data_IF_119611186405
#
_entry.id   IF_119611186405
#
_cell.length_a   1.000
_cell.length_b   1.000
_cell.length_c   1.000
_cell.angle_alpha   90.00
_cell.angle_beta   90.00
_cell.angle_gamma   90.00
#
_symmetry.space_group_name_H-M   'P 1'
#
loop_
_entity.id
_entity.type
_entity.pdbx_description
1 polymer ?
#
# COMPACT_ATOMS: atom_id res chain seq x y z
N UNK A 1 -47.85 1.62 -16.53
CA UNK A 1 -46.64 1.40 -15.24
C UNK A 1 -46.66 2.35 -14.51
N UNK A 2 -47.13 1.99 -13.54
CA UNK A 2 -46.89 3.54 -12.46
C UNK A 2 -45.76 3.99 -11.90
N UNK A 3 -46.00 4.94 -11.41
CA UNK A 3 -44.72 6.01 -11.49
C UNK A 3 -44.00 5.73 -10.11
N UNK A 4 -44.03 4.81 -9.59
CA UNK A 4 -43.14 3.78 -8.58
C UNK A 4 -42.49 2.58 -9.10
N UNK A 5 -42.22 2.76 -9.98
CA UNK A 5 -41.44 1.21 -10.93
C UNK A 5 -39.92 1.84 -9.90
N UNK A 6 -39.05 0.92 -9.75
CA UNK A 6 -37.89 1.43 -9.11
C UNK A 6 -37.02 0.61 -10.25
N UNK A 7 -36.83 1.21 -10.94
CA UNK A 7 -35.36 1.50 -12.12
C UNK A 7 -34.03 1.02 -11.50
N UNK A 8 -34.17 1.69 -10.32
CA UNK A 8 -32.16 1.59 -9.78
C UNK A 8 -32.04 -0.19 -9.46
N UNK A 9 -33.04 -0.70 -8.45
CA UNK A 9 -32.97 -2.14 -8.85
C UNK A 9 -32.73 -2.85 -10.10
N UNK A 10 -33.79 -2.74 -11.16
CA UNK A 10 -33.63 -2.92 -12.26
C UNK A 10 -32.10 -3.14 -12.78
N UNK A 11 -31.23 -1.94 -12.72
CA UNK A 11 -29.80 -1.55 -12.90
C UNK A 11 -28.92 -2.45 -12.21
N UNK A 12 -29.03 -2.46 -10.97
CA UNK A 12 -28.24 -3.45 -10.08
C UNK A 12 -27.86 -4.37 -10.38
N UNK A 13 -29.11 -5.18 -10.59
CA UNK A 13 -30.10 -6.45 -11.48
C UNK A 13 -28.44 -7.03 -12.46
N UNK A 14 -28.70 -5.90 -13.62
CA UNK A 14 -28.50 -5.91 -14.83
C UNK A 14 -26.26 -6.12 -15.06
N UNK A 15 -25.86 -5.73 -13.87
CA UNK A 15 -24.63 -5.70 -13.73
C UNK A 15 -24.30 -7.63 -13.45
N UNK A 16 -25.21 -8.41 -13.18
CA UNK A 16 -24.74 -9.85 -13.11
C UNK A 16 -25.50 -10.92 -14.15
N UNK A 17 -25.85 -10.05 -15.26
CA UNK A 17 -26.51 -10.52 -16.52
C UNK A 17 -25.20 -10.76 -17.81
N UNK A 18 -25.34 -11.26 -18.33
CA UNK A 18 -24.64 -11.52 -19.77
C UNK A 18 -25.08 -10.95 -20.62
N UNK A 19 -23.68 -10.19 -21.67
CA UNK A 19 -23.79 -9.31 -22.97
C UNK A 19 -24.80 -9.70 -23.37
N UNK A 20 -25.36 -10.70 -23.95
CA UNK A 20 -26.36 -10.58 -25.01
C UNK A 20 -27.71 -10.76 -24.18
N UNK A 21 -28.07 -10.59 -22.74
CA UNK A 21 -29.66 -10.14 -21.90
C UNK A 21 -29.17 -8.93 -21.95
N UNK A 22 -28.36 -8.37 -21.49
CA UNK A 22 -27.86 -6.44 -21.64
C UNK A 22 -28.39 -6.22 -22.62
N UNK A 23 -28.08 -6.36 -23.81
CA UNK A 23 -28.38 -5.99 -25.23
C UNK A 23 -29.70 -6.20 -25.62
N UNK A 24 -30.57 -7.11 -25.30
CA UNK A 24 -31.79 -7.32 -25.35
C UNK A 24 -32.48 -6.51 -23.99
N UNK A 25 -32.09 -6.02 -23.37
CA UNK A 25 -32.79 -4.88 -22.03
C UNK A 25 -32.54 -3.66 -22.60
N UNK A 26 -31.27 -3.74 -23.38
CA UNK A 26 -30.87 -2.00 -23.65
C UNK A 26 -32.28 -1.61 -24.78
N UNK A 27 -32.18 -2.94 -26.15
CA UNK A 27 -33.55 -2.92 -27.11
C UNK A 27 -34.84 -2.65 -26.15
N UNK A 28 -35.41 -3.54 -25.28
CA UNK A 28 -36.56 -3.42 -24.41
C UNK A 28 -36.74 -1.97 -23.85
N UNK A 29 -35.96 -1.57 -23.52
CA UNK A 29 -35.80 -0.06 -22.77
C UNK A 29 -35.86 0.75 -23.84
N UNK A 30 -35.35 0.65 -24.71
CA UNK A 30 -35.17 1.73 -25.95
C UNK A 30 -36.59 1.86 -26.75
N UNK A 31 -37.08 0.00 -27.17
CA UNK A 31 -38.53 0.87 -27.26
C UNK A 31 -39.61 1.15 -26.76
N UNK A 32 -39.50 1.24 -25.33
CA UNK A 32 -40.07 1.44 -23.91
C UNK A 32 -40.08 3.18 -23.92
N UNK A 33 -39.00 3.26 -24.08
CA UNK A 33 -38.39 5.13 -24.30
C UNK A 33 -39.03 6.02 -25.52
N UNK A 34 -39.18 5.07 -26.61
CA UNK A 34 -40.01 5.77 -27.86
C UNK A 34 -41.50 5.33 -27.74
N UNK A 35 -41.69 4.96 -26.83
CA UNK A 35 -43.48 5.12 -26.66
C UNK A 35 -44.17 5.67 -25.44
N UNK A 36 -42.56 5.82 -24.69
CA UNK A 36 -43.12 6.84 -23.34
C UNK A 36 -42.35 7.49 -23.50
N UNK A 37 -41.96 8.14 -24.54
CA UNK A 37 -41.04 9.91 -24.21
C UNK A 37 -40.93 11.21 -23.20
N UNK A 38 -42.07 10.92 -22.37
CA UNK A 38 -41.55 11.71 -21.49
C UNK A 38 -41.67 11.32 -20.45
N UNK A 39 -41.07 10.06 -20.19
CA UNK A 39 -40.79 9.26 -19.08
C UNK A 39 -39.45 9.97 -18.71
N UNK A 40 -38.93 10.54 -17.73
CA UNK A 40 -37.19 11.01 -17.49
C UNK A 40 -36.87 9.61 -16.95
N UNK A 41 -37.24 8.73 -16.11
CA UNK A 41 -37.11 7.43 -15.36
C UNK A 41 -36.78 6.71 -16.33
N UNK A 42 -37.14 6.45 -17.47
CA UNK A 42 -36.84 5.52 -18.58
C UNK A 42 -35.75 6.03 -19.70
N UNK A 43 -35.25 6.73 -19.60
CA UNK A 43 -34.66 7.57 -20.45
C UNK A 43 -33.15 7.69 -19.46
N UNK A 44 -33.27 8.01 -18.66
CA UNK A 44 -32.13 7.42 -17.41
C UNK A 44 -31.43 6.14 -17.41
N UNK A 45 -32.76 5.57 -16.97
CA UNK A 45 -32.36 4.17 -17.12
C UNK A 45 -31.76 3.42 -18.58
N UNK A 46 -32.10 3.71 -19.89
CA UNK A 46 -31.19 3.82 -21.17
C UNK A 46 -30.15 4.00 -21.15
N UNK A 47 -29.82 5.02 -20.76
CA UNK A 47 -28.22 6.01 -20.71
C UNK A 47 -27.57 5.20 -19.10
N UNK A 48 -27.83 4.48 -18.81
CA UNK A 48 -26.97 4.37 -17.73
C UNK A 48 -26.96 2.77 -18.06
N UNK A 49 -27.30 2.06 -18.66
CA UNK A 49 -27.47 0.59 -19.39
C UNK A 49 -26.60 1.04 -20.69
N UNK A 50 -26.73 1.65 -21.38
CA UNK A 50 -25.40 1.76 -22.55
C UNK A 50 -24.25 2.41 -21.67
N UNK A 51 -23.90 2.93 -20.69
CA UNK A 51 -22.89 3.15 -20.10
C UNK A 51 -22.30 2.04 -19.41
N UNK A 52 -23.34 1.21 -18.56
CA UNK A 52 -22.76 -0.08 -18.25
C UNK A 52 -22.36 -1.09 -19.17
N UNK A 53 -22.58 -1.15 -20.42
CA UNK A 53 -22.61 -1.88 -21.87
C UNK A 53 -20.70 -1.12 -22.57
N UNK A 54 -20.01 -0.18 -22.12
CA UNK A 54 -19.09 0.69 -22.68
C UNK A 54 -19.73 1.43 -23.90
N UNK A 55 -21.02 1.47 -24.06
CA UNK A 55 -21.78 2.33 -25.69
C UNK A 55 -21.95 3.73 -24.90
N UNK A 56 -20.62 4.32 -24.66
CA UNK A 56 -20.29 5.52 -24.22
C UNK A 56 -21.13 6.92 -24.96
N UNK A 57 -20.98 6.59 -26.48
CA UNK A 57 -21.25 7.41 -27.50
C UNK A 57 -22.83 7.36 -27.46
N UNK A 58 -23.74 6.40 -27.63
CA UNK A 58 -25.26 6.03 -27.33
C UNK A 58 -25.68 6.66 -25.92
N UNK A 59 -24.91 6.43 -24.53
CA UNK A 59 -25.08 7.04 -23.58
C UNK A 59 -25.41 8.71 -23.58
N UNK A 60 -23.95 9.47 -24.01
CA UNK A 60 -23.95 10.45 -24.32
C UNK A 60 -25.22 11.45 -25.58
N UNK A 61 -25.74 10.88 -26.58
CA UNK A 61 -26.47 10.86 -27.51
C UNK A 61 -28.01 11.18 -26.93
N UNK A 62 -28.43 10.12 -25.93
CA UNK A 62 -29.59 9.66 -25.43
C UNK A 62 -29.30 11.35 -23.96
N UNK A 63 -28.11 11.35 -23.39
CA UNK A 63 -28.26 12.10 -22.44
C UNK A 63 -28.54 14.23 -22.91
N UNK A 64 -27.98 14.19 -24.47
CA UNK A 64 -28.41 15.54 -24.85
C UNK A 64 -30.16 15.62 -25.12
N UNK A 65 -31.13 14.40 -25.01
CA UNK A 65 -32.13 14.15 -25.56
C UNK A 65 -32.34 14.83 -24.19
N UNK A 66 -32.13 13.78 -23.19
CA UNK A 66 -32.89 14.13 -21.69
C UNK A 66 -32.80 15.55 -21.02
N UNK A 67 -31.32 15.97 -21.63
CA UNK A 67 -31.00 17.66 -21.01
C UNK A 67 -31.97 18.48 -21.75
N UNK A 68 -32.42 18.67 -22.88
CA UNK A 68 -33.35 19.15 -23.99
C UNK A 68 -34.41 18.81 -23.54
N UNK A 69 -35.30 18.20 -23.21
CA UNK A 69 -36.68 17.74 -23.04
C UNK A 69 -36.87 17.71 -20.86
N UNK A 70 -36.33 17.84 -20.55
CA UNK A 70 -36.43 17.38 -19.09
C UNK A 70 -35.49 19.01 -17.97
N UNK A 71 -36.23 19.26 -17.25
CA UNK A 71 -35.89 20.38 -16.11
C UNK A 71 -34.20 19.71 -16.16
N UNK A 72 -33.12 20.18 -15.59
CA UNK A 72 -31.57 19.42 -14.86
C UNK A 72 -31.85 19.15 -13.51
N UNK A 73 -31.19 17.92 -13.18
CA UNK A 73 -31.73 17.75 -11.68
C UNK A 73 -29.90 17.40 -11.41
N UNK A 74 -29.44 17.67 -10.04
CA UNK A 74 -28.18 16.99 -9.61
C UNK A 74 -27.82 15.30 -10.42
N UNK A 75 -28.63 14.55 -10.57
CA UNK A 75 -29.00 13.38 -10.65
C UNK A 75 -28.37 12.82 -12.04
N UNK A 76 -28.69 13.76 -13.12
CA UNK A 76 -28.38 13.91 -14.18
C UNK A 76 -27.47 14.36 -14.32
N UNK A 77 -27.08 15.49 -14.09
CA UNK A 77 -25.51 16.28 -13.74
C UNK A 77 -24.81 15.12 -13.46
N UNK A 78 -24.64 14.13 -12.11
CA UNK A 78 -23.61 13.40 -11.96
C UNK A 78 -23.70 12.23 -12.78
N UNK A 79 -25.00 11.94 -13.43
CA UNK A 79 -24.66 10.50 -14.66
C UNK A 79 -23.94 11.06 -15.90
N UNK A 80 -23.85 12.48 -15.99
CA UNK A 80 -23.37 13.01 -17.21
C UNK A 80 -21.90 13.12 -16.95
N UNK A 81 -21.10 13.81 -15.76
CA UNK A 81 -20.06 13.56 -15.09
C UNK A 81 -19.43 12.15 -15.37
N UNK A 82 -20.13 11.21 -14.99
CA UNK A 82 -19.67 9.65 -14.70
C UNK A 82 -19.27 9.15 -15.85
N UNK A 83 -20.27 9.11 -17.18
CA UNK A 83 -19.97 9.25 -18.45
C UNK A 83 -18.68 9.60 -18.70
N UNK A 84 -18.63 10.95 -19.01
CA UNK A 84 -17.50 11.85 -19.22
C UNK A 84 -15.73 10.63 -18.45
N UNK A 85 -16.09 10.59 -17.26
CA UNK A 85 -14.93 10.01 -16.23
C UNK A 85 -14.50 8.63 -17.02
N UNK A 86 -16.05 7.82 -17.30
CA UNK A 86 -15.76 6.65 -17.93
C UNK A 86 -14.82 6.47 -19.39
N UNK A 87 -14.91 7.43 -20.59
CA UNK A 87 -14.09 8.07 -21.55
C UNK A 87 -12.99 8.40 -21.26
N UNK A 88 -12.05 8.90 -19.85
CA UNK A 88 -11.39 9.29 -19.64
C UNK A 88 -11.09 11.27 -19.69
N UNK A 89 -12.28 11.53 -20.11
CA UNK A 89 -12.32 12.61 -20.50
C UNK A 89 -13.07 13.62 -19.08
N UNK A 90 -11.69 13.87 -18.73
CA UNK A 90 -12.00 14.77 -16.99
C UNK A 90 -12.44 15.95 -17.10
N UNK A 91 -11.62 16.58 -17.77
CA UNK A 91 -12.13 18.26 -17.93
C UNK A 91 -13.15 18.55 -18.20
N UNK A 92 -14.01 17.72 -18.95
CA UNK A 92 -15.25 17.44 -19.49
C UNK A 92 -16.23 17.06 -18.43
N UNK A 93 -15.79 16.09 -17.54
CA UNK A 93 -16.73 16.07 -15.98
C UNK A 93 -16.64 16.82 -15.01
N UNK A 94 -15.47 17.30 -15.07
CA UNK A 94 -15.04 18.70 -14.26
C UNK A 94 -16.20 20.09 -14.72
N UNK A 95 -16.34 20.12 -15.67
CA UNK A 95 -16.94 21.48 -16.33
C UNK A 95 -18.59 21.09 -16.27
N UNK A 96 -18.77 19.72 -16.64
CA UNK A 96 -20.35 19.32 -16.21
C UNK A 96 -20.68 19.78 -14.70
N UNK A 97 -19.82 19.30 -13.78
CA UNK A 97 -20.57 19.20 -12.40
C UNK A 97 -19.99 20.76 -11.57
N UNK A 98 -18.73 21.61 -12.78
CA UNK A 98 -18.95 22.95 -12.29
C UNK A 98 -20.15 23.70 -12.57
N UNK A 99 -20.62 23.30 -13.69
CA UNK A 99 -21.96 23.71 -14.44
C UNK A 99 -23.33 23.57 -13.57
N UNK A 100 -23.34 22.19 -13.09
CA UNK A 100 -24.32 22.27 -12.16
C UNK A 100 -24.26 22.72 -10.69
N UNK A 101 -23.02 23.17 -10.36
CA UNK A 101 -23.26 23.83 -9.18
C UNK A 101 -23.77 25.00 -9.04
N UNK A 102 -23.54 25.72 -10.51
CA UNK A 102 -24.04 26.94 -10.83
C UNK A 102 -25.69 26.95 -10.74
N UNK A 103 -26.33 26.14 -10.55
CA UNK A 103 -27.75 25.86 -10.57
C UNK A 103 -28.18 25.46 -9.45
N UNK A 104 -27.49 24.54 -8.83
CA UNK A 104 -27.78 23.68 -7.37
C UNK A 104 -26.12 23.69 -6.66
N UNK A 105 -25.97 24.90 -6.48
CA UNK A 105 -24.70 25.64 -4.94
C UNK A 105 -24.77 24.61 -4.24
N UNK A 106 -25.71 24.46 -3.43
CA UNK A 106 -25.82 23.47 -2.22
C UNK A 106 -26.40 22.05 -2.41
N UNK A 107 -25.85 21.86 -3.68
CA UNK A 107 -26.02 19.89 -3.55
C UNK A 107 -24.53 19.34 -3.04
N UNK A 108 -24.90 18.63 -2.38
CA UNK A 108 -23.53 17.89 -1.05
C UNK A 108 -22.89 17.12 -2.33
N UNK A 109 -23.92 16.29 -2.79
CA UNK A 109 -23.04 14.99 -4.00
C UNK A 109 -22.47 15.98 -5.04
N UNK A 110 -23.15 16.91 -5.98
CA UNK A 110 -22.12 17.27 -6.91
C UNK A 110 -20.87 18.18 -6.56
N UNK A 111 -21.05 18.62 -5.18
CA UNK A 111 -19.54 19.33 -4.95
C UNK A 111 -18.90 17.74 -4.25
N UNK A 112 -19.12 16.87 -3.53
CA UNK A 112 -18.17 15.47 -3.24
C UNK A 112 -17.86 14.73 -4.90
N UNK A 113 -18.33 15.10 -5.76
CA UNK A 113 -17.97 14.18 -6.79
C UNK A 113 -17.03 15.40 -7.50
N UNK A 114 -17.18 16.70 -7.54
CA UNK A 114 -16.22 17.34 -7.77
C UNK A 114 -15.04 17.60 -7.15
N UNK A 115 -15.09 17.12 -6.06
CA UNK A 115 -13.97 17.48 -5.11
C UNK A 115 -13.32 15.94 -5.31
N UNK A 116 -13.53 14.62 -5.19
CA UNK A 116 -13.35 13.70 -5.85
C UNK A 116 -12.43 13.26 -7.28
N UNK A 117 -12.80 14.12 -7.83
CA UNK A 117 -12.14 14.16 -9.63
C UNK A 117 -11.55 15.25 -9.61
N UNK A 118 -11.11 15.87 -8.67
CA UNK A 118 -10.00 16.86 -9.19
C UNK A 118 -8.95 16.36 -7.87
N UNK A 119 -9.08 16.01 -6.85
CA UNK A 119 -8.17 14.87 -6.61
C UNK A 119 -7.29 13.67 -7.71
N UNK A 120 -8.26 12.87 -7.93
CA UNK A 120 -7.96 12.08 -9.11
C UNK A 120 -6.76 12.67 -10.47
N UNK A 121 -7.16 14.10 -10.42
CA UNK A 121 -6.47 15.13 -11.50
C UNK A 121 -5.26 15.57 -10.81
N UNK A 122 -4.74 15.30 -9.53
CA UNK A 122 -3.88 16.29 -8.97
C UNK A 122 -4.48 17.62 -8.90
N UNK A 123 -5.41 18.07 -8.74
CA UNK A 123 -5.94 19.57 -8.27
C UNK A 123 -6.38 19.81 -7.08
N UNK A 124 -5.76 19.59 -5.95
CA UNK A 124 -5.68 19.19 -4.46
C UNK A 124 -5.93 20.42 -3.66
N UNK A 125 -5.83 21.50 -4.50
CA UNK A 125 -6.36 22.77 -3.75
C UNK A 125 -7.66 23.34 -4.41
N UNK A 126 -7.72 22.92 -5.48
CA UNK A 126 -9.53 22.89 -6.06
C UNK A 126 -10.06 21.95 -5.63
N UNK A 127 -9.61 21.01 -5.03
CA UNK A 127 -10.38 20.10 -4.39
C UNK A 127 -10.83 20.87 -2.60
N UNK A 128 -9.92 21.07 -1.88
CA UNK A 128 -9.79 21.82 -0.64
C UNK A 128 -10.96 22.49 -0.70
N UNK A 129 -10.85 23.48 -1.88
CA UNK A 129 -12.14 24.01 -1.84
C UNK A 129 -13.64 23.95 -1.76
N UNK A 130 -13.91 22.79 -2.34
CA UNK A 130 -15.10 21.98 -2.60
C UNK A 130 -15.51 21.83 -1.50
N UNK A 131 -14.42 20.76 -0.30
CA UNK A 131 -14.88 20.58 0.68
C UNK A 131 -14.78 21.96 1.85
N UNK A 132 -14.03 22.86 1.36
CA UNK A 132 -13.96 24.17 2.43
C UNK A 132 -15.50 24.66 2.33
N UNK A 133 -16.35 24.91 1.00
CA UNK A 133 -17.59 25.09 1.04
C UNK A 133 -18.72 24.03 1.37
N UNK A 134 -18.38 22.54 1.63
CA UNK A 134 -19.00 21.98 2.40
C UNK A 134 -19.00 22.37 3.98
N UNK A 135 -18.21 22.54 4.38
CA UNK A 135 -18.11 22.89 6.27
C UNK A 135 -18.81 24.07 6.30
N UNK A 136 -18.92 24.91 5.31
CA UNK A 136 -19.19 26.71 5.26
C UNK A 136 -21.01 25.90 5.76
N UNK A 137 -21.09 25.15 5.11
CA UNK A 137 -22.69 24.94 4.54
C UNK A 137 -23.36 24.41 6.12
N UNK A 138 -22.08 23.27 6.20
CA UNK A 138 -22.18 22.57 7.57
C UNK A 138 -21.15 22.22 8.17
N UNK A 139 -20.87 22.97 9.89
CA UNK A 139 -19.75 23.19 10.56
C UNK A 139 -19.22 21.81 11.26
N UNK A 140 -20.17 21.01 10.69
CA UNK A 140 -20.34 19.72 11.33
C UNK A 140 -20.45 18.22 10.55
N UNK A 141 -19.55 18.97 9.23
CA UNK A 141 -19.42 17.79 8.41
C UNK A 141 -18.02 17.29 8.35
N UNK A 142 -17.63 16.18 9.28
CA UNK A 142 -16.63 15.86 9.75
C UNK A 142 -15.89 15.40 8.75
N UNK A 143 -16.06 14.52 8.29
CA UNK A 143 -16.27 14.05 6.80
C UNK A 143 -15.26 14.94 5.92
N UNK A 144 -16.15 16.13 5.44
CA UNK A 144 -15.51 17.41 4.53
C UNK A 144 -14.18 17.92 5.54
N UNK A 145 -14.45 18.20 6.93
CA UNK A 145 -12.93 18.54 7.68
C UNK A 145 -12.07 17.40 7.51
N UNK A 146 -12.15 16.03 7.59
CA UNK A 146 -10.92 15.24 7.32
C UNK A 146 -10.50 15.07 5.99
N UNK A 147 -11.53 15.29 5.14
CA UNK A 147 -11.16 15.14 3.79
C UNK A 147 -9.99 16.28 3.32
N UNK A 148 -10.42 17.38 4.13
CA UNK A 148 -9.74 19.11 3.91
C UNK A 148 -8.21 18.33 4.73
N UNK A 149 -8.13 18.01 5.57
CA UNK A 149 -6.75 17.94 6.64
C UNK A 149 -5.78 16.61 5.56
N UNK A 150 -6.59 15.63 5.26
CA UNK A 150 -5.52 14.81 4.25
C UNK A 150 -5.17 15.79 3.58
N UNK A 151 -5.55 16.52 2.90
CA UNK A 151 -5.43 17.45 1.14
C UNK A 151 -3.93 18.25 1.89
N UNK A 152 -3.88 18.72 3.03
CA UNK A 152 -3.49 20.04 3.65
C UNK A 152 -2.01 19.11 3.89
N UNK A 153 -1.92 17.78 4.44
CA UNK A 153 -0.84 16.82 4.35
C UNK A 153 -0.22 16.45 3.55
N UNK A 154 -1.17 15.87 2.32
CA UNK A 154 -0.48 15.81 0.87
C UNK A 154 0.41 17.21 0.35
N UNK A 155 -0.28 18.30 0.57
CA UNK A 155 0.41 19.82 0.18
C UNK A 155 1.08 20.42 1.20
N UNK A 156 1.50 19.35 2.08
CA UNK A 156 2.46 20.00 3.51
C UNK A 156 2.31 21.09 4.34
N UNK A 157 0.84 21.90 4.09
CA UNK A 157 0.72 22.82 4.38
C UNK A 157 -0.24 22.52 6.28
N UNK A 158 0.93 22.01 6.74
CA UNK A 158 0.78 21.71 8.82
C UNK A 158 -0.65 22.20 9.22
N UNK A 159 0.18 24.08 8.85
CA UNK A 159 -0.12 25.15 9.69
C UNK A 159 -1.96 24.82 9.48
N UNK A 160 -2.72 24.33 8.62
CA UNK A 160 -3.61 24.26 8.29
C UNK A 160 -4.64 22.63 8.80
N UNK A 161 -3.69 22.11 8.90
CA UNK A 161 -3.88 20.85 8.93
C UNK A 161 -3.91 20.58 10.65
N UNK A 162 -3.08 20.90 10.88
CA UNK A 162 -3.08 21.09 13.04
C UNK A 162 -4.42 21.24 13.47
N UNK A 163 -4.65 22.61 13.24
CA UNK A 163 -6.04 22.82 13.84
C UNK A 163 -7.44 22.23 13.41
N UNK A 164 -7.67 21.82 12.24
CA UNK A 164 -8.77 20.61 11.86
C UNK A 164 -8.29 19.32 12.87
N UNK A 165 -7.36 18.73 12.69
CA UNK A 165 -7.08 17.15 13.27
C UNK A 165 -7.56 17.29 14.81
N UNK A 166 -7.12 18.63 15.62
CA UNK A 166 -7.02 19.03 16.68
C UNK A 166 -8.52 19.17 17.16
N UNK A 167 -9.53 19.75 16.23
CA UNK A 167 -11.08 20.11 16.16
C UNK A 167 -11.63 18.75 15.93
N UNK A 168 -11.31 17.76 15.29
CA UNK A 168 -12.19 16.43 15.10
C UNK A 168 -11.64 15.81 16.62
N UNK A 169 -10.24 15.75 17.21
CA UNK A 169 -9.80 14.62 18.26
C UNK A 169 -11.02 15.60 19.44
N UNK A 170 -11.03 16.69 19.47
CA UNK A 170 -12.12 17.26 20.70
C UNK A 170 -13.65 16.90 20.49
N UNK A 171 -14.13 16.51 19.22
CA UNK A 171 -15.59 15.65 19.52
C UNK A 171 -15.24 14.62 18.95
N UNK A 172 -14.22 13.71 19.49
CA UNK A 172 -13.88 12.13 19.11
C UNK A 172 -14.69 11.85 17.76
N UNK A 173 -14.46 12.52 16.49
CA UNK A 173 -14.68 12.44 15.65
C UNK A 173 -13.55 11.71 14.71
N UNK A 174 -13.08 11.00 14.05
CA UNK A 174 -12.07 10.11 13.74
C UNK A 174 -10.96 11.06 14.70
N UNK A 175 -11.16 10.06 15.86
CA UNK A 175 -10.20 10.52 16.85
C UNK A 175 -8.69 9.50 16.85
N UNK A 176 -8.78 8.30 16.26
CA UNK A 176 -7.43 7.66 16.40
C UNK A 176 -6.76 8.06 14.48
N UNK A 177 -7.37 8.48 13.98
CA UNK A 177 -7.02 8.65 12.76
C UNK A 177 -6.07 9.86 12.76
N UNK A 178 -7.16 11.16 13.46
CA UNK A 178 -5.66 12.60 13.57
C UNK A 178 -5.32 12.38 14.57
N UNK A 179 -5.35 11.30 15.43
CA UNK A 179 -3.80 11.14 16.36
C UNK A 179 -2.44 10.73 15.48
N UNK A 180 -2.78 9.81 14.97
CA UNK A 180 -1.87 9.41 14.20
C UNK A 180 -1.08 10.30 13.10
N UNK A 181 -2.20 11.30 12.68
CA UNK A 181 -1.56 12.19 11.45
C UNK A 181 -0.98 13.37 12.24
N UNK A 182 -1.79 13.54 13.17
CA UNK A 182 -0.50 14.76 14.32
C UNK A 182 0.59 14.42 14.40
N UNK A 183 0.80 12.37 14.89
CA UNK A 183 2.10 12.46 15.25
C UNK A 183 2.94 12.20 13.56
N UNK A 184 2.40 12.40 12.64
CA UNK A 184 3.25 12.18 11.50
C UNK A 184 3.13 13.45 11.13
N UNK A 185 2.73 14.62 11.07
CA UNK A 185 2.86 16.06 11.33
C UNK A 185 4.16 16.74 11.79
N UNK A 186 3.99 16.07 13.73
CA UNK A 186 5.27 16.61 14.50
C UNK A 186 6.89 15.78 14.11
N UNK A 187 6.16 14.47 13.68
CA UNK A 187 7.82 13.76 12.73
C UNK A 187 8.28 14.41 11.48
N UNK A 188 7.48 15.09 10.48
CA UNK A 188 7.63 15.30 9.58
C UNK A 188 8.53 16.87 9.68
N UNK A 189 7.90 17.37 11.19
CA UNK A 189 8.48 18.95 11.21
C UNK A 189 9.74 18.68 12.56
N UNK A 190 10.01 17.48 12.85
CA UNK A 190 11.43 17.03 13.89
C UNK A 190 10.94 17.76 15.08
N UNK A 191 9.73 17.28 15.44
CA UNK A 191 8.89 17.59 16.77
C UNK A 191 9.03 16.52 17.37
N UNK A 192 9.94 15.16 17.99
CA UNK A 192 9.15 14.59 18.00
C UNK A 192 8.72 13.72 19.36
N UNK A 193 9.24 14.70 20.46
CA UNK A 193 8.43 14.16 21.78
C UNK A 193 6.92 14.49 21.10
N UNK A 194 6.43 15.53 20.73
CA UNK A 194 5.23 15.97 20.34
C UNK A 194 4.68 14.71 19.78
N UNK A 195 5.37 14.49 18.28
CA UNK A 195 4.75 13.02 17.55
C UNK A 195 4.93 11.84 18.39
N UNK A 196 5.34 11.11 19.02
CA UNK A 196 5.63 10.36 20.41
C UNK A 196 4.13 10.30 21.29
N UNK A 197 3.51 11.29 21.95
CA UNK A 197 2.55 11.63 22.54
C UNK A 197 1.43 11.45 22.00
N UNK A 198 1.22 11.81 20.45
CA UNK A 198 0.30 11.96 19.54
C UNK A 198 0.21 10.23 19.18
N UNK A 199 1.49 9.75 18.86
CA UNK A 199 1.32 8.23 18.48
C UNK A 199 0.62 7.22 19.46
N UNK A 200 1.15 7.68 20.34
CA UNK A 200 0.74 6.75 21.91
C UNK A 200 -0.80 7.12 22.32
N UNK A 201 -1.56 8.05 22.24
CA UNK A 201 -3.00 8.09 22.08
C UNK A 201 -3.55 7.71 21.12
N UNK A 202 -2.96 6.70 19.67
CA UNK A 202 -3.83 6.06 18.90
C UNK A 202 -4.55 4.71 20.05
N UNK A 203 -6.21 4.71 19.59
CA UNK A 203 -6.44 3.23 20.76
C UNK A 203 -6.54 1.91 19.94
N UNK A 204 -5.82 0.80 20.62
CA UNK A 204 -5.75 -0.42 20.72
C UNK A 204 -7.26 -0.78 19.48
N UNK A 205 -6.88 -1.59 18.34
CA UNK A 205 -7.74 -2.23 17.80
C UNK A 205 -8.07 -1.23 16.76
N UNK A 206 -7.31 -0.06 16.62
CA UNK A 206 -7.69 0.61 15.28
C UNK A 206 -6.78 0.02 13.91
N UNK A 207 -6.79 0.60 12.66
CA UNK A 207 -5.93 0.19 11.75
C UNK A 207 -4.86 0.57 11.97
N UNK A 208 -4.33 2.12 12.42
CA UNK A 208 -3.46 2.76 12.90
C UNK A 208 -2.54 2.67 13.50
N UNK A 209 -3.13 1.75 14.68
CA UNK A 209 -2.29 1.25 16.23
C UNK A 209 -1.05 1.01 16.37
N UNK A 210 -0.60 -0.09 15.63
CA UNK A 210 0.55 -1.15 15.33
C UNK A 210 1.30 -0.10 14.62
N UNK A 211 1.33 0.96 14.01
CA UNK A 211 2.22 1.61 12.88
C UNK A 211 2.40 3.25 13.93
N UNK A 212 1.62 3.96 14.38
CA UNK A 212 1.87 4.18 15.82
C UNK A 212 2.63 4.14 16.73
N UNK A 213 2.31 2.68 17.23
CA UNK A 213 3.61 2.12 18.22
C UNK A 213 4.64 1.95 17.79
N UNK A 214 4.84 1.45 16.76
CA UNK A 214 5.77 1.23 16.14
C UNK A 214 6.90 2.84 15.91
N UNK A 215 5.98 3.76 15.33
CA UNK A 215 6.96 4.92 14.82
C UNK A 215 7.02 5.83 16.48
N UNK A 216 6.17 5.97 17.93
CA UNK A 216 6.56 6.11 18.93
C UNK A 216 7.86 5.55 19.41
N UNK A 217 7.39 4.56 19.18
CA UNK A 217 9.23 3.22 20.26
C UNK A 217 10.29 4.25 19.07
N UNK A 218 10.16 3.97 17.84
CA UNK A 218 11.34 4.39 16.91
C UNK A 218 11.66 5.74 17.25
N UNK A 219 11.09 6.61 17.47
CA UNK A 219 11.22 7.95 18.04
C UNK A 219 12.01 8.17 19.35
N UNK A 220 11.01 7.36 20.32
CA UNK A 220 11.83 7.42 21.60
C UNK A 220 12.83 6.74 21.90
N UNK A 221 13.60 5.17 20.81
CA UNK A 221 14.62 4.76 20.75
C UNK A 221 15.74 6.00 20.06
N UNK A 222 15.25 6.84 19.04
CA UNK A 222 16.35 7.99 18.44
C UNK A 222 16.94 8.79 19.48
N UNK A 223 15.68 9.50 20.47
CA UNK A 223 16.22 10.29 21.24
C UNK A 223 17.03 9.61 22.40
N UNK A 224 17.27 8.32 22.69
CA UNK A 224 17.75 7.95 23.68
C UNK A 224 16.96 7.19 24.96
N UNK A 225 15.78 7.35 24.95
CA UNK A 225 15.34 7.21 25.44
C UNK A 225 14.34 5.55 25.82
N UNK A 226 15.13 4.59 25.91
CA UNK A 226 15.39 3.17 25.80
C UNK A 226 14.26 2.44 27.08
N UNK A 227 14.32 2.70 28.29
CA UNK A 227 13.61 2.38 29.21
C UNK A 227 12.20 3.19 28.72
N UNK A 228 11.73 4.16 28.34
CA UNK A 228 10.56 4.24 28.37
C UNK A 228 9.66 4.30 27.26
N UNK A 229 10.92 3.54 25.85
CA UNK A 229 10.72 2.49 24.75
C UNK A 229 9.62 1.02 25.08
N UNK A 230 10.47 0.72 26.11
CA UNK A 230 10.58 -0.57 26.04
C UNK A 230 9.27 -0.33 27.92
N UNK A 231 9.13 0.28 28.68
CA UNK A 231 7.75 0.14 29.77
C UNK A 231 6.93 0.53 28.83
N UNK A 232 6.64 1.31 27.84
CA UNK A 232 5.44 1.52 27.14
C UNK A 232 5.01 0.70 26.06
N UNK A 233 5.92 -0.12 25.82
CA UNK A 233 5.57 -1.23 24.82
C UNK A 233 4.84 -2.69 25.30
N UNK A 234 6.14 -2.77 26.90
CA UNK A 234 5.45 -3.58 28.39
C UNK A 234 3.92 -3.31 28.68
N UNK A 235 3.33 -2.27 28.31
CA UNK A 235 1.90 -1.56 29.33
C UNK A 235 1.18 -2.28 28.24
N UNK A 236 1.64 -1.72 26.82
CA UNK A 236 0.65 -1.89 25.86
C UNK A 236 0.43 -3.37 25.10
N UNK A 237 1.11 -4.36 25.75
CA UNK A 237 1.08 -6.01 25.52
C UNK A 237 0.12 -6.40 26.17
N UNK A 238 -0.49 -5.56 27.73
CA UNK A 238 -1.32 -5.89 28.77
C UNK A 238 -1.42 -7.66 29.17
N UNK A 239 -0.38 -8.21 29.16
CA UNK A 239 -0.02 -9.16 29.91
C UNK A 239 -0.53 -10.23 28.27
N UNK A 240 -0.64 -10.10 27.49
CA UNK A 240 -1.31 -10.80 26.01
C UNK A 240 0.12 -11.41 25.30
N UNK A 241 0.53 -12.52 25.58
CA UNK A 241 1.64 -13.29 25.45
C UNK A 241 1.64 -13.16 23.61
N UNK A 242 0.88 -13.18 22.92
CA UNK A 242 1.41 -12.53 21.60
C UNK A 242 1.30 -11.40 21.41
N UNK A 243 0.97 -10.23 21.74
CA UNK A 243 1.12 -8.98 21.74
C UNK A 243 2.91 -8.79 22.38
N UNK A 244 3.35 -9.27 23.83
CA UNK A 244 4.09 -9.42 23.92
C UNK A 244 5.38 -9.60 23.15
N UNK A 245 5.15 -10.70 22.32
CA UNK A 245 5.90 -11.40 21.52
C UNK A 245 6.33 -10.28 19.95
N UNK A 246 5.06 -9.85 19.48
CA UNK A 246 5.29 -8.87 18.31
C UNK A 246 6.36 -7.55 19.13
N UNK A 247 5.85 -7.09 20.45
CA UNK A 247 6.11 -5.48 20.63
C UNK A 247 7.59 -5.98 20.89
N UNK A 248 8.03 -7.19 21.56
CA UNK A 248 9.32 -7.64 21.53
C UNK A 248 10.35 -7.54 20.24
N UNK A 249 9.32 -7.84 19.58
CA UNK A 249 10.49 -8.14 17.63
C UNK A 249 10.39 -6.55 16.98
N UNK A 250 9.07 -6.13 17.68
CA UNK A 250 9.29 -4.48 16.74
C UNK A 250 10.47 -3.68 17.42
N UNK A 251 10.50 -3.87 18.79
CA UNK A 251 11.84 -2.91 19.82
C UNK A 251 13.02 -3.61 19.48
N UNK A 252 13.43 -4.93 19.03
CA UNK A 252 14.69 -5.78 19.10
C UNK A 252 15.19 -5.38 17.83
N UNK A 253 14.25 -4.96 16.74
CA UNK A 253 14.62 -4.66 15.24
C UNK A 253 14.72 -2.92 14.90
N UNK A 254 13.87 -2.42 15.58
CA UNK A 254 14.22 -0.69 16.34
C UNK A 254 15.84 -0.51 16.42
N UNK A 255 15.76 -1.03 18.49
CA UNK A 255 17.03 -1.20 18.88
C UNK A 255 18.56 -1.47 17.41
N UNK A 256 18.11 -2.23 16.58
CA UNK A 256 19.38 -2.75 16.20
C UNK A 256 19.35 -1.91 14.76
N UNK A 257 18.57 -1.62 14.42
CA UNK A 257 18.80 -0.24 13.35
C UNK A 257 19.44 0.83 13.98
N UNK A 258 19.02 1.40 15.27
CA UNK A 258 19.37 2.55 15.60
C UNK A 258 20.70 2.49 16.29
N UNK A 259 21.73 0.69 16.42
CA UNK A 259 22.65 0.70 17.10
C UNK A 259 22.99 0.13 17.87
N UNK A 260 21.79 -0.66 19.00
CA UNK A 260 21.62 -0.89 20.45
C UNK A 260 22.02 -2.01 20.54
N UNK A 261 22.60 -2.84 19.95
CA UNK A 261 23.43 -4.44 20.04
C UNK A 261 23.10 -5.52 20.89
N UNK A 262 23.62 -4.50 22.20
CA UNK A 262 23.40 -5.12 23.45
C UNK A 262 22.13 -5.17 24.04
N UNK A 263 21.51 -4.22 24.13
CA UNK A 263 19.65 -3.94 24.78
C UNK A 263 19.04 -4.66 23.69
N UNK A 264 19.03 -4.44 22.68
CA UNK A 264 18.38 -6.09 21.31
C UNK A 264 18.74 -7.14 21.60
N UNK A 265 19.87 -7.58 21.96
CA UNK A 265 19.93 -9.44 22.61
C UNK A 265 19.58 -8.96 23.97
N UNK A 266 19.81 -8.41 25.06
CA UNK A 266 19.37 -8.79 26.04
C UNK A 266 17.97 -9.28 26.05
N UNK A 267 17.39 -7.85 25.24
CA UNK A 267 16.04 -8.40 25.31
C UNK A 267 15.30 -9.34 24.69
N UNK A 268 15.91 -9.77 23.55
CA UNK A 268 16.00 -11.01 22.73
C UNK A 268 16.39 -12.46 23.59
N UNK A 269 17.01 -12.56 24.40
CA UNK A 269 17.98 -13.38 25.50
C UNK A 269 16.46 -13.32 26.44
N UNK A 270 16.17 -12.82 26.80
CA UNK A 270 15.23 -13.08 28.18
C UNK A 270 14.16 -12.98 27.55
N UNK A 271 13.32 -12.60 26.19
CA UNK A 271 12.42 -12.90 25.83
C UNK A 271 12.08 -14.60 25.62
N UNK A 272 13.09 -15.11 25.11
CA UNK A 272 12.96 -16.29 24.64
C UNK A 272 13.64 -17.21 25.85
N UNK A 273 13.70 -16.92 27.10
CA UNK A 273 14.40 -17.28 28.09
C UNK A 273 12.80 -17.93 28.63
N UNK A 274 11.98 -16.67 28.71
CA UNK A 274 10.45 -17.16 28.31
C UNK A 274 9.68 -17.84 27.90
N UNK A 275 10.12 -17.88 26.49
CA UNK A 275 9.42 -18.53 25.04
C UNK A 275 10.31 -18.98 24.33
N UNK A 276 11.21 -20.41 24.78
CA UNK A 276 12.18 -20.77 24.13
C UNK A 276 11.95 -21.01 22.70
N UNK A 277 10.47 -21.65 21.84
CA UNK A 277 10.05 -21.74 20.83
C UNK A 277 9.53 -21.01 20.05
N UNK A 278 9.57 -20.02 20.24
CA UNK A 278 8.30 -18.90 19.39
C UNK A 278 9.45 -18.76 18.30
N UNK A 279 8.93 -19.10 17.09
CA UNK A 279 9.77 -18.89 15.90
C UNK A 279 10.31 -17.45 15.24
N UNK A 280 9.08 -16.34 15.94
CA UNK A 280 9.33 -15.16 15.43
C UNK A 280 10.41 -14.48 16.42
N UNK A 281 10.33 -14.58 17.81
CA UNK A 281 11.43 -14.67 18.65
C UNK A 281 13.16 -14.86 17.60
N UNK A 282 12.72 -16.09 17.47
CA UNK A 282 14.27 -16.63 17.07
C UNK A 282 14.28 -15.99 16.11
N UNK A 283 13.79 -15.68 14.81
CA UNK A 283 13.78 -15.40 13.35
C UNK A 283 14.36 -13.52 13.94
N UNK A 284 13.72 -12.66 15.04
CA UNK A 284 14.33 -11.36 15.22
C UNK A 284 15.75 -11.96 15.56
N UNK A 285 15.85 -13.19 16.84
CA UNK A 285 17.43 -13.02 16.79
C UNK A 285 18.89 -13.72 15.74
N UNK A 286 17.97 -14.16 15.08
CA UNK A 286 18.60 -14.11 13.51
C UNK A 286 18.91 -13.37 13.08
N UNK A 287 18.20 -12.14 12.67
CA UNK A 287 18.92 -10.59 12.41
C UNK A 287 19.72 -9.69 13.06
N UNK A 288 19.62 -9.96 14.35
CA UNK A 288 20.48 -9.60 15.14
C UNK A 288 22.13 -10.25 15.18
N UNK A 289 22.15 -11.46 15.22
CA UNK A 289 22.93 -12.43 15.00
C UNK A 289 23.54 -11.83 13.34
N UNK A 290 22.65 -11.64 12.27
CA UNK A 290 23.36 -11.51 10.71
C UNK A 290 23.76 -10.00 10.69
N UNK A 291 23.41 -9.09 11.72
CA UNK A 291 24.40 -7.92 11.63
C UNK A 291 25.28 -7.99 12.59
N UNK A 292 25.68 -8.64 13.54
CA UNK A 292 26.83 -9.11 14.40
C UNK A 292 28.00 -10.08 12.94
N UNK A 293 27.77 -10.33 11.91
CA UNK A 293 27.95 -11.54 11.77
C UNK A 293 28.27 -12.71 12.17
N UNK A 294 27.31 -13.16 13.33
CA UNK A 294 27.45 -14.36 14.09
C UNK A 294 26.29 -15.09 13.23
N UNK A 295 27.30 -16.44 12.06
CA UNK A 295 26.93 -16.95 11.63
C UNK A 295 26.34 -18.44 11.96
N UNK A 296 26.80 -18.90 12.79
CA UNK A 296 26.82 -20.04 13.73
C UNK A 296 25.61 -19.35 14.62
N UNK A 297 25.84 -18.23 15.09
CA UNK A 297 24.10 -18.15 15.93
C UNK A 297 22.76 -18.05 15.07
N UNK A 298 23.14 -17.42 13.72
CA UNK A 298 21.91 -17.29 12.91
C UNK A 298 21.65 -19.02 12.16
N UNK A 299 22.21 -20.00 12.25
CA UNK A 299 22.10 -21.24 11.38
C UNK A 299 21.63 -21.76 12.46
N UNK A 300 21.83 -22.02 13.86
CA UNK A 300 21.35 -22.36 15.38
C UNK A 300 19.66 -22.08 14.86
N UNK A 301 19.71 -20.75 15.19
CA UNK A 301 18.11 -20.63 15.57
C UNK A 301 17.49 -21.04 13.93
N UNK A 302 17.78 -20.70 12.64
CA UNK A 302 17.00 -21.01 11.28
C UNK A 302 16.65 -22.40 11.86
N UNK A 303 17.82 -23.28 11.81
CA UNK A 303 17.32 -24.48 12.14
C UNK A 303 16.93 -25.10 13.16
N UNK A 304 16.42 -23.90 14.71
CA UNK A 304 15.59 -24.58 15.08
C UNK A 304 14.04 -24.63 14.90
N UNK A 305 13.73 -22.91 14.17
CA UNK A 305 12.65 -22.58 13.96
C UNK A 305 12.24 -24.01 12.38
N UNK A 306 13.27 -24.52 11.23
CA UNK A 306 13.42 -25.73 10.63
C UNK A 306 12.20 -26.55 11.38
N UNK A 307 13.02 -27.17 12.53
CA UNK A 307 12.64 -28.66 12.90
C UNK A 307 11.48 -28.24 13.69
N UNK A 308 11.08 -27.27 14.11
CA UNK A 308 9.59 -26.60 14.76
C UNK A 308 8.61 -26.71 13.88
N UNK A 309 9.09 -26.04 12.54
CA UNK A 309 7.67 -25.65 11.23
C UNK A 309 8.82 -25.92 10.03
N UNK A 310 8.63 -27.21 9.48
CA UNK A 310 9.15 -27.68 8.60
C UNK A 310 9.36 -27.14 6.89
N UNK A 311 7.90 -26.28 6.84
CA UNK A 311 7.63 -25.72 5.99
C UNK A 311 7.54 -24.20 6.19
N UNK A 312 8.42 -23.54 7.16
CA UNK A 312 8.20 -22.32 7.02
C UNK A 312 9.25 -21.32 6.12
N UNK A 313 9.19 -21.08 4.66
CA UNK A 313 9.67 -20.87 3.96
C UNK A 313 10.94 -19.32 3.81
N UNK A 314 10.50 -18.82 4.45
CA UNK A 314 11.77 -17.76 5.01
C UNK A 314 12.52 -18.22 5.88
N UNK A 315 12.59 -19.33 7.07
CA UNK A 315 13.45 -19.83 7.41
C UNK A 315 14.40 -20.67 6.59
N UNK A 316 13.70 -21.48 5.79
CA UNK A 316 13.83 -22.51 4.86
C UNK A 316 15.43 -21.58 4.16
N UNK A 317 14.38 -20.47 3.62
CA UNK A 317 14.75 -19.59 2.30
C UNK A 317 16.58 -18.81 2.83
N UNK A 318 16.36 -18.27 4.08
CA UNK A 318 16.85 -17.22 4.72
C UNK A 318 18.47 -18.49 5.19
N UNK A 319 18.27 -19.64 5.25
CA UNK A 319 19.37 -20.55 6.02
C UNK A 319 19.85 -20.78 4.63
N UNK A 320 18.95 -21.03 3.84
CA UNK A 320 19.88 -21.59 2.06
C UNK A 320 20.75 -20.70 1.49
N UNK A 321 20.23 -19.30 1.59
CA UNK A 321 21.04 -18.29 0.85
C UNK A 321 22.57 -18.16 2.00
N UNK A 322 22.10 -17.83 3.25
CA UNK A 322 23.59 -18.07 3.87
C UNK A 322 24.36 -18.40 3.53
N UNK A 323 24.12 -20.05 3.31
CA UNK A 323 24.75 -20.95 2.99
C UNK A 323 25.50 -20.77 1.67
N UNK A 324 24.14 -20.76 0.81
CA UNK A 324 25.11 -19.98 -0.57
C UNK A 324 26.33 -19.14 -0.55
N UNK A 325 25.74 -17.88 0.04
CA UNK A 325 26.76 -17.24 0.32
C UNK A 325 27.77 -17.08 0.93
N UNK A 326 27.95 -17.54 2.26
CA UNK A 326 28.62 -17.32 2.82
C UNK A 326 29.40 -18.43 3.28
N UNK A 327 29.48 -19.59 2.97
CA UNK A 327 30.10 -21.16 2.86
C UNK A 327 30.27 -21.88 1.41
N UNK A 328 30.89 -22.76 1.66
CA UNK A 328 30.62 -23.90 0.84
C UNK A 328 29.42 -24.91 0.89
N UNK A 329 28.40 -24.61 1.12
CA UNK A 329 28.27 -25.86 1.16
C UNK A 329 26.52 -25.69 0.55
N UNK A 330 26.85 -25.75 -0.87
CA UNK A 330 25.83 -25.17 -1.88
C UNK A 330 24.78 -25.99 -2.61
N UNK A 331 24.96 -27.50 -2.34
CA UNK A 331 24.22 -28.65 -2.33
C UNK A 331 22.82 -28.28 -1.21
N UNK A 332 23.37 -27.90 -0.01
CA UNK A 332 22.53 -28.26 1.33
C UNK A 332 21.83 -27.02 1.29
N UNK A 333 22.27 -25.99 0.74
CA UNK A 333 21.40 -24.29 0.06
C UNK A 333 20.41 -24.90 -0.51
N UNK A 334 20.84 -25.43 -1.89
CA UNK A 334 19.83 -25.61 -2.56
C UNK A 334 18.77 -26.67 -2.15
N UNK A 335 18.83 -27.39 -1.37
CA UNK A 335 18.16 -28.38 -1.05
C UNK A 335 17.20 -27.55 -0.16
N UNK A 336 16.82 -26.34 0.71
CA UNK A 336 16.75 -26.01 1.79
C UNK A 336 15.99 -24.97 0.87
N UNK A 337 16.15 -24.06 -0.52
CA UNK A 337 15.43 -23.39 -1.17
C UNK A 337 14.67 -23.73 -2.43
N UNK A 338 15.28 -25.08 -2.57
CA UNK A 338 14.39 -25.75 -3.59
C UNK A 338 12.47 -26.49 -2.60
N UNK A 339 12.96 -26.47 -1.28
CA UNK A 339 11.83 -26.53 -0.21
C UNK A 339 11.13 -25.69 -0.03
N UNK A 340 12.09 -24.24 0.09
CA UNK A 340 11.07 -22.68 -0.01
C UNK A 340 10.43 -22.57 -0.79
N UNK A 341 11.17 -22.68 -2.52
CA UNK A 341 10.34 -22.42 -3.43
C UNK A 341 9.01 -23.26 -3.38
N UNK A 342 9.54 -24.63 -3.18
CA UNK A 342 8.06 -25.84 -2.91
C UNK A 342 6.82 -24.79 -2.28
N UNK A 343 6.92 -24.29 -1.41
CA UNK A 343 5.79 -23.45 -0.70
C UNK A 343 5.22 -22.30 -1.06
N UNK A 344 6.75 -21.54 -1.70
CA UNK A 344 6.27 -20.23 -2.50
C UNK A 344 6.71 -19.80 -3.54
N UNK A 345 6.24 -20.20 -4.66
CA UNK A 345 6.88 -20.63 -5.95
C UNK A 345 6.79 -18.95 -6.72
N UNK A 346 6.40 -17.94 -6.40
CA UNK A 346 5.82 -16.70 -6.78
C UNK A 346 7.30 -15.65 -6.22
N UNK A 347 7.82 -16.13 -5.32
CA UNK A 347 8.07 -14.88 -4.27
C UNK A 347 9.33 -15.06 -4.83
N UNK A 348 9.64 -13.48 -5.31
CA UNK A 348 10.92 -13.31 -6.27
C UNK A 348 11.86 -13.71 -5.68
N UNK A 349 12.14 -13.29 -3.80
CA UNK A 349 13.13 -13.57 -2.97
C UNK A 349 13.42 -15.13 -3.01
N UNK A 350 13.19 -15.56 -3.01
CA UNK A 350 13.06 -17.37 -3.08
C UNK A 350 13.70 -17.71 -4.61
N UNK A 351 13.00 -16.96 -5.45
CA UNK A 351 13.44 -16.93 -6.50
C UNK A 351 15.27 -16.86 -6.92
N UNK A 352 15.57 -15.73 -6.60
CA UNK A 352 17.16 -14.85 -6.81
C UNK A 352 17.74 -15.68 -5.63
N UNK A 353 16.73 -16.34 -4.24
CA UNK A 353 17.86 -17.32 -3.47
C UNK A 353 18.14 -18.69 -4.72
N UNK A 354 17.24 -19.19 -5.01
CA UNK A 354 17.79 -19.98 -5.55
C UNK A 354 18.49 -20.21 -6.67
N UNK A 355 18.31 -18.90 -7.53
CA UNK A 355 19.35 -18.57 -8.21
C UNK A 355 20.89 -18.33 -8.40
N UNK A 356 21.04 -17.83 -6.69
CA UNK A 356 22.25 -17.78 -6.00
C UNK A 356 23.01 -19.09 -6.02
N UNK A 357 22.06 -20.05 -5.47
CA UNK A 357 22.36 -21.45 -4.94
C UNK A 357 23.27 -21.92 -6.63
N UNK A 358 22.18 -22.00 -7.53
CA UNK A 358 22.46 -22.67 -8.70
C UNK A 358 23.60 -22.04 -9.12
N UNK A 359 23.86 -20.57 -9.06
CA UNK A 359 25.08 -19.79 -9.84
C UNK A 359 26.42 -20.52 -8.86
N UNK A 360 26.48 -20.61 -7.59
CA UNK A 360 27.50 -21.01 -7.01
C UNK A 360 28.18 -23.05 -7.12
N UNK A 361 26.75 -23.46 -7.85
CA UNK A 361 26.84 -24.36 -8.15
C UNK A 361 27.78 -24.77 -9.67
N UNK A 362 27.68 -23.47 -10.35
CA UNK A 362 28.17 -23.71 -11.72
C UNK A 362 27.10 -23.89 -13.03
N UNK A 363 25.85 -23.79 -12.13
CA UNK A 363 24.20 -23.98 -13.42
C UNK A 363 24.29 -22.39 -13.82
N UNK A 364 24.98 -21.87 -14.61
CA UNK A 364 24.71 -20.68 -15.20
C UNK A 364 23.44 -20.02 -15.39
N UNK A 365 22.94 -20.97 -16.71
CA UNK A 365 21.78 -20.94 -17.69
C UNK A 365 20.70 -21.19 -16.63
N UNK A 366 20.60 -22.14 -15.63
CA UNK A 366 19.34 -22.36 -14.62
C UNK A 366 18.96 -21.14 -14.16
N UNK A 367 20.35 -20.57 -13.67
CA UNK A 367 20.28 -19.05 -12.61
C UNK A 367 20.01 -17.92 -13.29
N UNK A 368 20.54 -17.86 -14.45
CA UNK A 368 20.11 -16.79 -15.38
C UNK A 368 18.50 -16.57 -15.39
N UNK A 369 17.75 -17.72 -15.92
CA UNK A 369 16.86 -17.88 -16.29
C UNK A 369 16.13 -17.68 -15.07
N UNK A 370 15.85 -17.84 -13.58
CA UNK A 370 15.62 -17.70 -12.27
C UNK A 370 15.90 -16.25 -12.21
N UNK A 371 17.02 -15.72 -12.21
CA UNK A 371 17.17 -13.99 -11.91
C UNK A 371 16.40 -13.04 -12.75
N UNK A 372 16.23 -13.54 -14.16
CA UNK A 372 15.29 -12.64 -15.09
C UNK A 372 14.00 -12.71 -14.41
N UNK A 373 13.69 -14.06 -13.90
CA UNK A 373 12.00 -14.21 -13.67
C UNK A 373 11.93 -13.40 -12.26
N UNK A 374 12.91 -13.29 -11.51
CA UNK A 374 12.68 -12.51 -10.03
C UNK A 374 13.06 -11.17 -10.30
N UNK A 375 13.57 -10.98 -11.72
CA UNK A 375 13.97 -9.14 -11.71
C UNK A 375 12.67 -8.40 -12.30
N UNK A 376 11.91 -9.41 -13.52
CA UNK A 376 10.65 -9.20 -13.96
C UNK A 376 9.96 -8.64 -13.21
N UNK A 377 9.75 -9.47 -12.01
CA UNK A 377 8.64 -9.19 -10.93
C UNK A 377 9.04 -7.99 -9.80
N UNK A 378 10.27 -7.98 -9.49
CA UNK A 378 10.70 -7.21 -8.39
C UNK A 378 12.18 -6.70 -9.16
N UNK A 379 12.48 -5.20 -9.58
CA UNK A 379 13.85 -5.13 -10.20
C UNK A 379 14.66 -4.48 -8.78
N UNK A 380 15.13 -4.99 -8.00
CA UNK A 380 16.05 -5.02 -6.48
C UNK A 380 17.38 -4.63 -6.90
N UNK A 381 17.77 -4.11 -6.47
CA UNK A 381 19.61 -3.57 -6.42
C UNK A 381 20.24 -5.07 -5.86
N UNK A 382 19.37 -6.00 -5.18
CA UNK A 382 20.33 -7.15 -4.84
C UNK A 382 20.31 -8.35 -6.16
N UNK A 383 18.85 -8.39 -6.63
CA UNK A 383 18.80 -9.08 -7.73
C UNK A 383 19.60 -8.84 -9.06
N UNK A 384 19.41 -7.22 -9.32
CA UNK A 384 20.30 -6.71 -10.45
C UNK A 384 21.92 -6.98 -10.15
N UNK A 385 22.31 -7.19 -9.14
CA UNK A 385 23.83 -7.45 -8.45
C UNK A 385 23.87 -8.77 -8.97
N UNK A 386 23.37 -9.39 -8.15
CA UNK A 386 23.40 -11.57 -8.74
C UNK A 386 23.30 -11.51 -10.23
N UNK A 387 22.43 -10.88 -10.81
CA UNK A 387 21.93 -11.07 -12.03
C UNK A 387 22.76 -10.64 -13.63
N UNK A 388 23.86 -9.01 -12.62
CA UNK A 388 24.98 -8.87 -13.26
C UNK A 388 26.19 -9.72 -13.24
N UNK A 389 26.41 -10.36 -12.05
CA UNK A 389 27.87 -11.03 -12.06
C UNK A 389 27.59 -12.47 -12.71
N UNK A 390 26.23 -13.33 -13.01
CA UNK A 390 25.84 -14.37 -13.62
C UNK A 390 26.40 -14.05 -15.39
N UNK A 391 25.28 -12.86 -15.93
CA UNK A 391 25.94 -12.69 -16.99
C UNK A 391 27.28 -12.25 -17.08
N UNK A 392 28.05 -11.59 -16.13
CA UNK A 392 29.95 -11.70 -16.31
C UNK A 392 30.35 -12.81 -16.61
N UNK A 393 29.86 -13.95 -16.07
CA UNK A 393 30.22 -15.06 -15.86
C UNK A 393 30.50 -15.83 -16.91
N UNK A 394 29.14 -15.53 -17.50
CA UNK A 394 28.94 -16.35 -18.99
C UNK A 394 29.81 -15.68 -20.05
N UNK A 395 30.32 -14.29 -19.92
CA UNK A 395 30.84 -13.69 -20.71
C UNK A 395 29.81 -12.71 -21.69
N UNK A 396 28.63 -12.11 -20.91
CA UNK A 396 27.90 -11.09 -21.82
C UNK A 396 28.28 -10.07 -20.11
N UNK A 397 29.40 -9.43 -20.54
CA UNK A 397 29.81 -8.12 -20.14
C UNK A 397 29.42 -7.18 -20.41
N UNK A 398 28.85 -6.76 -21.69
CA UNK A 398 28.26 -5.13 -22.01
C UNK A 398 26.61 -5.30 -21.49
N UNK A 399 25.74 -6.56 -21.57
CA UNK A 399 24.56 -6.42 -20.80
C UNK A 399 24.97 -6.87 -19.35
N UNK A 400 25.77 -7.14 -18.44
CA UNK A 400 25.90 -7.78 -17.17
C UNK A 400 26.15 -5.68 -16.28
N UNK A 401 26.71 -5.12 -17.16
CA UNK A 401 27.40 -3.48 -17.47
C UNK A 401 26.01 -2.98 -17.33
N UNK A 402 24.90 -3.53 -18.41
CA UNK A 402 23.99 -2.59 -18.48
C UNK A 402 22.97 -2.82 -17.34
N UNK A 403 22.68 -3.99 -16.92
CA UNK A 403 21.94 -4.23 -15.37
C UNK A 403 22.39 -3.73 -14.43
N UNK A 404 23.66 -3.43 -14.16
CA UNK A 404 24.04 -2.93 -13.39
C UNK A 404 24.16 -0.95 -12.94
N UNK A 405 24.56 -0.66 -14.06
CA UNK A 405 24.44 0.93 -14.62
C UNK A 405 22.67 1.43 -14.61
N UNK A 406 21.68 0.35 -15.03
CA UNK A 406 20.57 0.90 -14.57
C UNK A 406 19.83 0.32 -13.16
N UNK A 407 20.59 -0.19 -12.27
CA UNK A 407 20.35 -0.16 -10.70
C UNK A 407 20.95 0.98 -10.16
N UNK A 408 22.25 1.63 -10.78
CA UNK A 408 22.56 2.65 -9.82
C UNK A 408 21.84 3.90 -10.60
N UNK A 409 21.38 4.16 -11.61
CA UNK A 409 20.31 5.17 -11.93
C UNK A 409 19.01 5.06 -11.18
N UNK A 410 18.77 3.87 -10.81
CA UNK A 410 17.51 3.77 -9.64
C UNK A 410 17.99 4.14 -8.27
N UNK A 411 18.94 3.81 -7.88
CA UNK A 411 19.75 3.49 -6.67
C UNK A 411 21.07 3.88 -6.46
N UNK A 412 21.70 5.47 -6.93
CA UNK A 412 22.85 6.03 -6.96
C UNK A 412 23.48 5.77 -5.29
N UNK A 413 23.03 5.50 -4.84
CA UNK A 413 23.70 4.99 -3.12
C UNK A 413 23.78 3.76 -2.80
N UNK A 414 23.87 2.88 -3.62
CA UNK A 414 23.77 0.88 -4.11
C UNK A 414 25.48 1.01 -3.39
N UNK A 415 25.90 0.71 -2.44
CA UNK A 415 26.85 -0.08 -2.08
C UNK A 415 27.37 -0.95 -2.44
N UNK A 416 26.19 -2.15 -2.68
CA UNK A 416 25.94 -3.36 -3.21
C UNK A 416 26.61 -3.53 -4.51
N UNK A 417 26.07 -2.81 -5.23
CA UNK A 417 26.06 -2.53 -7.32
C UNK A 417 27.45 -1.74 -7.32
N UNK A 418 27.71 -0.43 -6.39
CA UNK A 418 29.18 0.30 -6.47
C UNK A 418 30.11 -1.42 -6.47
N UNK A 419 30.25 -1.92 -5.35
CA UNK A 419 31.87 -2.93 -5.07
C UNK A 419 31.51 -4.27 -6.28
N UNK A 420 30.09 -4.20 -6.42
CA UNK A 420 30.27 -5.46 -7.42
C UNK A 420 30.87 -5.19 -8.59
N UNK A 421 30.36 -3.45 -9.19
CA UNK A 421 30.92 -3.30 -10.25
C UNK A 421 32.62 -3.27 -10.33
N UNK A 422 33.31 -2.52 -9.29
CA UNK A 422 34.56 -2.81 -8.30
C UNK A 422 35.00 -4.29 -8.79
N UNK A 423 34.87 -4.69 -8.15
CA UNK A 423 35.19 -6.25 -8.42
C UNK A 423 35.22 -6.95 -10.07
N UNK A 424 34.29 -6.56 -10.51
CA UNK A 424 34.56 -6.93 -12.12
C UNK A 424 34.99 -6.32 -12.78
N UNK A 425 35.30 -5.16 -12.55
CA UNK A 425 35.44 -3.89 -13.86
C UNK A 425 36.68 -3.04 -12.87
N UNK A 426 37.82 -3.11 -12.20
CA UNK A 426 38.80 -2.56 -11.72
C UNK A 426 39.17 -1.70 -12.70
N UNK A 427 39.24 -0.11 -12.33
CA UNK A 427 39.79 0.66 -13.17
C UNK A 427 41.20 0.86 -13.47
#
# INVERSE_FOLDING_TARGET
>A
LGDDFDFTALIARTARLENSERERLITIVQSLVDEFHQQESLRLTLIQLFAQNQRMEDALSEMKILRKEFSPSPRVILLHAQIFQSMGESNQAIQTLKSGLKEFDQDRSLRLSLARLMIQNEKLEDAYDQFQALVEQDPEDWESLYSMSLLDLELEEYDRAIPILENLISVDERYDESQYYLGLIYEQTEKYEESIEHYRKVRTGTANYLAAQQQATRHSIGLGDLEEAHSWLTRQSNGQVRLEILFTTIESNLLIQAGYDQEAKSLLDSALNRFPNEAELLFARVLWSDSQQDRKGSERDLRQIIRMQPEDARALNHLGYMLADQTNRFEEALDLIERAIAISPDDPAIIDSLAWAQYKLGRYEEALANLRRAFSVFPDHEVASHLGEVLWQMGEHEKATEVWEEALKARPESQLIKAVIERFKPE
#
